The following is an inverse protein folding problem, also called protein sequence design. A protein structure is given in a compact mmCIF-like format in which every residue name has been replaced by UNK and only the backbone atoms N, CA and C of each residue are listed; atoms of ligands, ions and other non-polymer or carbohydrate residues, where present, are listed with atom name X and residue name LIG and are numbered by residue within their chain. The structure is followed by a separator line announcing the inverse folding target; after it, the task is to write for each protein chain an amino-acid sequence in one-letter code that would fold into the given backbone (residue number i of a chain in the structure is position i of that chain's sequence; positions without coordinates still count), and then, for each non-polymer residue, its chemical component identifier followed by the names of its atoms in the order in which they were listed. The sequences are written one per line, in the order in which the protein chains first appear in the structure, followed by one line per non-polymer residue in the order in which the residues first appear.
data_IF_554138101322
#
_entry.id   IF_554138101322
#
_cell.length_a   1.000
_cell.length_b   1.000
_cell.length_c   1.000
_cell.angle_alpha   90.00
_cell.angle_beta   90.00
_cell.angle_gamma   90.00
#
_symmetry.space_group_name_H-M   'P 1'
#
loop_
_entity.id
_entity.type
_entity.pdbx_description
1 polymer ?
#
# COMPACT_ATOMS: atom_id res chain seq x y z
N UNK A 1 -73.46 -36.31 0.33
CA UNK A 1 -72.34 -36.91 0.79
C UNK A 1 -72.01 -36.01 2.20
N UNK A 2 -71.43 -36.59 3.51
CA UNK A 2 -70.42 -36.06 4.22
C UNK A 2 -70.60 -34.93 5.30
N UNK A 3 -70.20 -35.30 6.65
CA UNK A 3 -71.37 -34.81 7.77
C UNK A 3 -70.72 -34.07 9.02
N UNK A 4 -71.50 -32.93 9.43
CA UNK A 4 -71.22 -32.44 10.86
C UNK A 4 -70.03 -32.45 11.65
N UNK A 5 -70.29 -30.68 12.38
CA UNK A 5 -69.90 -30.60 13.12
C UNK A 5 -68.60 -30.73 13.96
N UNK A 6 -68.14 -29.95 14.62
CA UNK A 6 -67.73 -29.45 15.88
C UNK A 6 -66.83 -28.07 16.24
N UNK A 7 -67.45 -27.84 17.44
CA UNK A 7 -67.17 -26.43 18.44
C UNK A 7 -65.75 -26.88 19.23
N UNK A 8 -64.89 -25.85 19.58
CA UNK A 8 -64.03 -26.10 20.56
C UNK A 8 -62.58 -26.70 20.38
N UNK A 9 -61.75 -26.20 20.80
CA UNK A 9 -60.71 -26.03 21.90
C UNK A 9 -59.85 -25.48 21.90
N UNK A 10 -60.12 -24.43 23.19
CA UNK A 10 -58.68 -23.87 24.02
C UNK A 10 -57.96 -24.99 24.60
N UNK A 11 -56.48 -25.19 24.37
CA UNK A 11 -55.18 -25.26 25.35
C UNK A 11 -55.04 -26.78 25.22
N UNK A 12 -54.14 -27.33 24.62
CA UNK A 12 -53.11 -28.37 25.73
C UNK A 12 -51.53 -28.47 24.59
N UNK A 13 -50.63 -27.99 24.81
CA UNK A 13 -50.17 -28.02 26.17
C UNK A 13 -48.67 -26.82 26.54
N UNK A 14 -49.29 -26.14 27.78
CA UNK A 14 -47.88 -25.40 28.58
C UNK A 14 -47.33 -26.80 29.23
N UNK A 15 -45.88 -26.60 29.50
CA UNK A 15 -45.58 -27.10 30.74
C UNK A 15 -45.06 -28.46 30.20
N UNK A 16 -44.12 -28.63 29.86
CA UNK A 16 -42.54 -29.68 29.95
C UNK A 16 -41.30 -29.14 29.15
N UNK A 17 -40.78 -27.71 29.32
CA UNK A 17 -39.63 -27.38 30.48
C UNK A 17 -39.02 -26.40 31.10
N UNK A 18 -39.45 -26.22 32.84
CA UNK A 18 -39.02 -24.96 32.92
C UNK A 18 -37.14 -25.23 32.82
N UNK A 19 -36.74 -24.38 32.13
CA UNK A 19 -35.54 -23.73 32.26
C UNK A 19 -35.38 -22.08 31.90
N UNK A 20 -35.02 -21.66 33.01
CA UNK A 20 -35.13 -20.21 33.00
C UNK A 20 -34.00 -19.60 32.09
N UNK A 21 -34.30 -18.74 31.08
CA UNK A 21 -33.67 -17.51 30.38
C UNK A 21 -34.42 -16.68 30.46
N UNK A 22 -34.54 -15.55 31.79
CA UNK A 22 -34.53 -14.10 31.37
C UNK A 22 -34.10 -13.75 30.15
N UNK A 23 -35.49 -13.50 29.01
CA UNK A 23 -34.87 -12.60 28.07
C UNK A 23 -34.17 -11.68 28.63
N UNK A 24 -32.97 -11.31 28.51
CA UNK A 24 -31.97 -10.72 28.11
C UNK A 24 -32.88 -9.35 27.47
N UNK A 25 -33.36 -8.72 27.29
CA UNK A 25 -33.75 -7.79 26.48
C UNK A 25 -32.38 -7.33 24.89
N UNK A 26 -32.98 -8.09 24.10
CA UNK A 26 -32.20 -8.16 22.93
C UNK A 26 -31.02 -7.30 22.68
N UNK A 27 -30.58 -6.76 22.96
CA UNK A 27 -29.52 -5.38 22.29
C UNK A 27 -28.75 -5.21 21.38
N UNK A 28 -29.26 -6.67 20.63
CA UNK A 28 -28.23 -6.21 19.11
C UNK A 28 -29.06 -5.01 18.44
N UNK A 29 -27.79 -4.02 18.84
CA UNK A 29 -27.81 -3.06 17.96
C UNK A 29 -27.96 -3.46 15.76
N UNK A 30 -29.32 -3.64 15.67
CA UNK A 30 -29.42 -4.50 14.16
C UNK A 30 -28.70 -3.46 13.15
N UNK A 31 -27.67 -4.01 12.82
CA UNK A 31 -26.68 -3.14 11.59
C UNK A 31 -27.77 -3.33 10.30
N UNK A 32 -28.76 -3.69 10.38
CA UNK A 32 -29.58 -4.05 9.05
C UNK A 32 -30.26 -2.84 8.74
N UNK A 33 -30.47 -1.72 9.34
CA UNK A 33 -30.93 -0.33 9.25
C UNK A 33 -29.57 0.71 8.25
N UNK A 34 -28.07 0.18 8.09
CA UNK A 34 -27.31 0.77 7.69
C UNK A 34 -27.69 0.51 6.06
N UNK A 35 -27.16 1.50 4.77
CA UNK A 35 -27.47 1.43 3.80
C UNK A 35 -26.24 0.68 3.22
N UNK A 36 -25.37 0.69 3.58
CA UNK A 36 -24.15 0.13 2.74
C UNK A 36 -22.81 -0.33 3.80
N UNK A 37 -21.88 -1.26 2.99
CA UNK A 37 -20.89 -1.84 3.44
C UNK A 37 -19.89 -0.71 4.10
N UNK A 38 -19.59 0.88 3.39
CA UNK A 38 -18.66 1.84 3.38
C UNK A 38 -19.31 2.25 4.46
N UNK A 39 -20.78 2.68 4.86
CA UNK A 39 -20.87 3.32 6.47
C UNK A 39 -20.82 2.42 7.42
N UNK A 40 -20.90 1.43 7.12
CA UNK A 40 -20.28 -0.28 8.46
C UNK A 40 -19.07 0.16 8.74
N UNK A 41 -17.96 0.31 7.38
CA UNK A 41 -16.83 0.14 8.04
C UNK A 41 -16.26 1.12 8.45
N UNK A 42 -17.05 2.52 8.11
CA UNK A 42 -16.69 3.79 8.68
C UNK A 42 -17.01 3.92 9.72
N UNK A 43 -17.95 3.07 10.41
CA UNK A 43 -18.15 3.34 12.16
C UNK A 43 -16.53 3.35 12.76
N UNK A 44 -16.61 3.89 14.01
CA UNK A 44 -15.68 3.78 15.31
C UNK A 44 -15.82 2.21 15.90
N UNK A 45 -14.68 2.31 16.57
CA UNK A 45 -14.37 0.72 16.70
C UNK A 45 -15.36 0.33 18.35
N UNK A 46 -15.27 1.62 19.13
CA UNK A 46 -16.51 1.80 19.74
C UNK A 46 -18.01 1.61 19.33
N UNK A 47 -18.65 1.81 18.14
CA UNK A 47 -19.57 1.28 17.78
C UNK A 47 -19.70 0.19 16.64
N UNK A 48 -18.99 0.13 16.38
CA UNK A 48 -18.48 -1.34 15.43
C UNK A 48 -18.78 -2.27 15.87
N UNK A 49 -17.70 -2.22 16.94
CA UNK A 49 -17.51 -3.47 17.95
C UNK A 49 -18.50 -3.99 19.10
N UNK A 50 -19.92 -3.01 19.07
CA UNK A 50 -20.82 -3.63 20.74
C UNK A 50 -21.42 -5.03 19.55
N UNK A 51 -21.35 -5.60 21.17
CA UNK A 51 -22.65 -6.80 21.43
C UNK A 51 -21.77 -7.93 20.04
N UNK A 52 -20.54 -7.60 19.81
CA UNK A 52 -19.92 -8.76 19.04
C UNK A 52 -19.96 -8.15 17.58
N UNK A 53 -20.70 -7.26 16.96
CA UNK A 53 -20.31 -6.42 15.86
C UNK A 53 -21.52 -6.84 14.62
N UNK A 54 -21.59 -7.27 13.63
CA UNK A 54 -22.50 -7.17 12.69
C UNK A 54 -21.85 -8.88 12.41
N UNK A 55 -23.61 -9.09 11.95
CA UNK A 55 -23.37 -10.26 11.64
C UNK A 55 -23.27 -11.28 9.95
N UNK A 56 -22.61 -12.28 9.84
CA UNK A 56 -22.76 -12.94 8.29
C UNK A 56 -23.56 -12.33 7.85
N UNK A 57 -25.02 -12.75 8.01
CA UNK A 57 -26.33 -12.12 7.56
C UNK A 57 -26.45 -10.37 6.99
N UNK A 58 -25.52 -9.71 8.27
CA UNK A 58 -26.02 -8.61 7.94
C UNK A 58 -24.86 -7.96 6.63
N UNK A 59 -23.93 -8.10 6.74
CA UNK A 59 -22.49 -8.01 5.94
C UNK A 59 -23.13 -8.84 4.30
N UNK A 60 -23.68 -9.84 4.59
CA UNK A 60 -24.04 -9.98 3.22
C UNK A 60 -25.58 -9.46 2.68
N UNK A 61 -26.38 -9.06 3.33
CA UNK A 61 -27.87 -8.40 2.86
C UNK A 61 -27.39 -7.10 2.78
N UNK A 62 -26.47 -6.14 3.09
CA UNK A 62 -25.64 -5.09 2.41
C UNK A 62 -25.00 -5.32 1.28
N UNK A 63 -24.54 -6.49 1.22
CA UNK A 63 -23.45 -6.64 -0.10
C UNK A 63 -24.71 -6.83 -1.46
N UNK A 64 -26.20 -7.53 -0.89
CA UNK A 64 -26.70 -7.92 -1.75
C UNK A 64 -28.26 -6.74 -2.18
N UNK A 65 -27.72 -5.80 -1.08
CA UNK A 65 -28.52 -4.52 -1.71
C UNK A 65 -27.40 -3.71 -2.25
N UNK A 66 -26.36 -4.21 -3.03
CA UNK A 66 -25.22 -3.13 -3.64
C UNK A 66 -25.79 -2.86 -4.84
N UNK A 67 -25.58 -1.45 -5.36
CA UNK A 67 -25.72 -1.22 -7.07
C UNK A 67 -24.88 -2.36 -8.41
N UNK A 68 -24.26 -2.94 -7.76
CA UNK A 68 -23.65 -3.60 -8.63
C UNK A 68 -24.22 -5.56 -8.60
N UNK A 69 -24.86 -5.96 -7.35
CA UNK A 69 -25.31 -6.99 -6.98
C UNK A 69 -26.31 -7.27 -8.17
N UNK A 70 -27.32 -6.80 -8.11
CA UNK A 70 -28.22 -7.64 -8.83
C UNK A 70 -28.44 -7.37 -10.18
N UNK A 71 -27.40 -6.52 -11.19
CA UNK A 71 -26.79 -7.38 -12.77
C UNK A 71 -25.67 -7.98 -12.40
N UNK A 72 -24.71 -8.17 -11.68
CA UNK A 72 -24.29 -9.36 -11.09
C UNK A 72 -24.93 -10.77 -10.97
N UNK A 73 -26.02 -10.93 -10.36
CA UNK A 73 -27.21 -12.37 -10.47
C UNK A 73 -27.64 -12.48 -11.48
N UNK A 74 -28.33 -11.21 -12.13
CA UNK A 74 -28.54 -11.62 -13.25
C UNK A 74 -27.89 -12.49 -14.52
N UNK A 75 -26.76 -11.72 -14.96
CA UNK A 75 -25.67 -12.19 -15.38
C UNK A 75 -25.38 -14.12 -15.25
N UNK A 76 -24.76 -13.80 -13.27
CA UNK A 76 -24.00 -15.09 -13.73
C UNK A 76 -24.73 -15.28 -11.74
N UNK A 77 -25.36 -15.62 -11.51
CA UNK A 77 -26.18 -16.39 -9.84
C UNK A 77 -25.17 -16.88 -9.37
N UNK A 78 -24.27 -18.07 -10.36
CA UNK A 78 -23.41 -18.64 -9.25
C UNK A 78 -22.15 -17.83 -9.04
N UNK A 79 -21.54 -17.15 -10.01
CA UNK A 79 -20.16 -16.12 -9.63
C UNK A 79 -20.56 -15.35 -8.48
N UNK A 80 -22.05 -14.51 -8.86
CA UNK A 80 -22.43 -13.63 -7.90
C UNK A 80 -22.58 -14.10 -6.48
N UNK A 81 -22.87 -14.85 -6.19
CA UNK A 81 -22.94 -15.86 -5.11
C UNK A 81 -21.54 -16.04 -4.34
N UNK A 82 -20.67 -16.28 -4.80
CA UNK A 82 -19.17 -16.44 -4.59
C UNK A 82 -18.52 -15.15 -4.52
N UNK A 83 -18.67 -14.42 -5.24
CA UNK A 83 -17.94 -12.94 -5.02
C UNK A 83 -18.58 -12.52 -3.61
N UNK A 84 -20.20 -12.62 -3.16
CA UNK A 84 -20.55 -12.24 -2.45
C UNK A 84 -19.88 -12.55 -1.07
N UNK A 85 -19.63 -14.13 -0.85
CA UNK A 85 -19.43 -15.04 0.37
C UNK A 85 -18.20 -14.20 0.37
N UNK A 86 -17.12 -14.22 -0.35
CA UNK A 86 -15.91 -13.81 -0.46
C UNK A 86 -15.67 -12.31 0.22
N UNK A 87 -16.44 -11.50 -0.18
CA UNK A 87 -16.76 -10.00 0.48
C UNK A 87 -17.04 -10.24 1.77
N UNK A 88 -18.18 -10.78 2.13
CA UNK A 88 -18.49 -10.94 2.95
C UNK A 88 -17.57 -11.41 4.45
N UNK A 89 -16.20 -12.65 3.97
CA UNK A 89 -15.52 -13.35 5.11
C UNK A 89 -14.28 -12.16 5.06
N UNK A 90 -13.89 -11.52 3.72
CA UNK A 90 -13.13 -10.72 3.79
C UNK A 90 -13.25 -9.08 5.10
N UNK A 91 -14.91 -8.84 4.75
CA UNK A 91 -15.10 -7.49 6.06
C UNK A 91 -15.20 -8.32 7.02
N UNK A 92 -15.85 -9.42 7.02
CA UNK A 92 -15.51 -9.57 8.37
C UNK A 92 -14.42 -10.10 9.39
N UNK A 93 -13.62 -10.35 8.74
CA UNK A 93 -12.01 -10.67 9.38
C UNK A 93 -11.00 -8.95 9.50
N UNK A 94 -11.57 -8.15 8.08
CA UNK A 94 -11.14 -6.63 8.59
C UNK A 94 -11.76 -6.13 10.23
N UNK A 95 -13.71 -6.42 10.17
CA UNK A 95 -13.90 -5.71 11.28
C UNK A 95 -13.63 -6.44 13.09
N UNK A 96 -13.22 -7.68 12.83
CA UNK A 96 -12.38 -8.54 13.17
C UNK A 96 -11.42 -7.85 14.07
N UNK A 97 -10.56 -7.90 12.72
CA UNK A 97 -9.16 -7.08 13.26
C UNK A 97 -9.24 -5.43 13.90
N UNK A 98 -9.98 -4.74 12.99
CA UNK A 98 -10.56 -3.42 13.81
C UNK A 98 -11.22 -3.47 15.24
N UNK A 99 -11.87 -4.62 15.49
CA UNK A 99 -12.20 -4.80 17.56
C UNK A 99 -11.08 -5.51 18.23
N UNK A 100 -9.80 -5.76 17.47
CA UNK A 100 -8.73 -6.24 18.21
C UNK A 100 -7.31 -5.79 18.61
N UNK A 101 -7.15 -4.87 17.58
CA UNK A 101 -6.20 -3.87 17.54
C UNK A 101 -6.76 -2.47 18.32
N UNK A 102 -6.71 -2.12 19.32
CA UNK A 102 -6.64 -0.93 20.00
C UNK A 102 -5.65 -0.02 19.61
N UNK A 103 -5.89 1.09 18.78
CA UNK A 103 -5.07 2.34 17.74
C UNK A 103 -3.32 1.86 18.95
N UNK A 104 -2.44 1.44 18.71
CA UNK A 104 -1.31 1.51 19.16
C UNK A 104 -0.97 2.89 18.98
N UNK A 105 0.58 3.56 19.97
CA UNK A 105 0.80 4.85 19.90
C UNK A 105 2.24 5.15 18.92
N UNK A 106 1.23 5.69 17.65
CA UNK A 106 2.12 5.54 16.74
C UNK A 106 2.91 7.45 17.18
N UNK A 107 4.13 7.57 16.64
CA UNK A 107 4.61 8.89 16.86
C UNK A 107 3.69 9.82 15.74
N UNK A 108 3.80 10.96 16.10
CA UNK A 108 3.07 12.14 15.74
C UNK A 108 3.71 12.62 14.10
N UNK A 109 3.71 12.50 13.47
CA UNK A 109 4.67 13.18 12.10
C UNK A 109 4.01 14.44 11.95
N UNK A 110 4.67 15.43 11.53
CA UNK A 110 4.49 16.68 11.04
C UNK A 110 4.90 17.16 9.83
N UNK A 111 4.26 18.12 9.16
CA UNK A 111 4.71 18.47 7.74
C UNK A 111 6.22 19.21 7.32
N UNK A 112 7.03 19.40 8.82
CA UNK A 112 8.11 19.96 8.88
C UNK A 112 8.82 18.59 8.64
N UNK A 113 8.55 17.78 9.04
CA UNK A 113 9.65 16.60 9.57
C UNK A 113 9.25 15.59 8.04
N UNK A 114 8.05 15.86 7.20
CA UNK A 114 8.13 15.20 5.81
C UNK A 114 8.85 16.18 4.66
N UNK A 115 9.31 17.65 4.98
CA UNK A 115 10.54 18.48 4.43
C UNK A 115 11.72 18.36 4.69
N UNK A 116 12.18 17.33 5.62
CA UNK A 116 13.87 17.46 6.11
C UNK A 116 14.12 15.97 6.62
N UNK A 117 14.47 15.52 5.18
CA UNK A 117 14.96 14.13 5.18
C UNK A 117 16.03 13.56 6.14
N UNK A 118 16.86 14.68 6.36
CA UNK A 118 17.46 14.43 7.57
C UNK A 118 17.34 14.29 8.85
N UNK A 119 15.99 15.34 9.60
CA UNK A 119 15.56 15.17 10.49
C UNK A 119 14.44 13.17 10.93
N UNK A 120 14.03 12.83 9.59
CA UNK A 120 12.94 11.98 9.52
C UNK A 120 13.75 10.47 9.34
N UNK A 121 15.09 10.61 8.66
CA UNK A 121 15.53 9.40 9.05
C UNK A 121 16.47 9.22 9.94
N UNK A 122 16.79 10.68 10.91
CA UNK A 122 17.42 10.58 12.46
C UNK A 122 16.83 10.03 13.29
N UNK A 123 15.19 10.01 13.19
CA UNK A 123 14.09 9.40 13.71
C UNK A 123 13.62 7.80 13.28
N UNK A 124 13.99 7.32 12.07
CA UNK A 124 13.95 5.78 11.11
C UNK A 124 12.18 6.81 10.32
N UNK A 125 12.55 5.72 9.08
CA UNK A 125 12.12 5.96 7.87
C UNK A 125 10.36 5.99 8.48
N UNK A 126 9.25 6.78 8.19
CA UNK A 126 7.95 6.76 8.62
C UNK A 126 7.60 5.32 8.41
N UNK A 127 6.51 4.40 9.08
CA UNK A 127 5.88 3.26 9.01
C UNK A 127 4.56 3.66 8.76
N UNK A 128 3.92 2.78 7.79
CA UNK A 128 2.74 2.64 7.03
C UNK A 128 1.18 3.59 8.00
N UNK A 129 1.67 2.79 9.68
CA UNK A 129 0.57 3.28 10.20
C UNK A 129 0.61 4.94 10.46
N UNK A 130 2.13 5.11 10.99
CA UNK A 130 2.49 6.52 10.72
C UNK A 130 1.91 7.35 9.98
N UNK A 131 2.10 7.31 8.43
CA UNK A 131 1.58 7.77 7.89
C UNK A 131 -0.17 8.24 7.11
N UNK A 132 -0.53 7.20 7.66
CA UNK A 132 -2.01 6.42 7.76
C UNK A 132 -2.40 7.96 8.61
N UNK A 133 -1.88 7.63 9.78
CA UNK A 133 -2.63 8.95 11.17
C UNK A 133 -2.49 10.05 10.45
N UNK A 134 -0.77 10.49 9.95
CA UNK A 134 -0.57 11.80 9.03
C UNK A 134 -1.72 12.14 8.46
N UNK A 135 -2.09 11.05 7.56
CA UNK A 135 -3.37 11.49 6.19
C UNK A 135 -4.32 12.00 6.88
N UNK A 136 -4.56 11.28 8.09
CA UNK A 136 -5.89 11.44 8.57
C UNK A 136 -6.22 12.52 9.33
N UNK A 137 -5.16 12.75 9.91
CA UNK A 137 -5.21 14.51 10.94
C UNK A 137 -4.61 15.36 10.33
N UNK A 138 -4.38 15.36 8.59
CA UNK A 138 -4.07 16.16 7.82
C UNK A 138 -4.94 17.31 7.63
N UNK A 139 -5.05 18.49 7.80
CA UNK A 139 -5.48 19.21 6.87
C UNK A 139 -5.27 19.94 5.46
N UNK A 140 -4.38 19.05 5.51
CA UNK A 140 -3.77 19.87 4.01
C UNK A 140 -4.54 19.27 2.38
N UNK A 141 -5.20 20.54 1.79
CA UNK A 141 -6.13 20.14 0.72
C UNK A 141 -5.45 19.04 -0.17
N UNK A 142 -4.25 18.84 -0.50
CA UNK A 142 -3.68 17.68 -0.92
C UNK A 142 -3.32 16.72 -0.68
N UNK A 143 -3.97 16.46 0.54
CA UNK A 143 -4.22 14.89 1.56
C UNK A 143 -5.58 14.72 1.75
N UNK A 144 -6.65 15.94 1.06
CA UNK A 144 -7.95 15.81 1.42
C UNK A 144 -8.61 14.25 -0.01
N UNK A 145 -8.39 12.93 1.09
CA UNK A 145 -8.83 12.01 0.30
C UNK A 145 -10.41 12.39 -0.67
N UNK A 146 -11.08 12.69 0.54
CA UNK A 146 -12.60 13.18 0.22
C UNK A 146 -12.72 13.67 -1.14
N UNK A 147 -11.94 15.07 -1.29
CA UNK A 147 -11.98 15.85 -2.47
C UNK A 147 -11.44 15.05 -4.01
N UNK A 148 -10.19 14.24 -3.41
CA UNK A 148 -9.54 13.38 -4.59
C UNK A 148 -11.05 12.11 -5.06
N UNK A 149 -11.41 11.83 -4.56
CA UNK A 149 -12.71 10.84 -4.64
C UNK A 149 -14.25 11.18 -5.21
N UNK A 150 -14.43 12.59 -4.86
CA UNK A 150 -15.43 13.74 -5.97
C UNK A 150 -14.88 13.67 -7.51
N UNK A 151 -13.80 13.86 -7.48
CA UNK A 151 -12.53 14.36 -8.62
C UNK A 151 -12.45 12.89 -9.95
N UNK A 152 -12.94 11.80 -8.86
CA UNK A 152 -13.47 10.54 -9.80
C UNK A 152 -14.94 10.30 -10.44
N UNK A 153 -14.93 10.20 -11.82
CA UNK A 153 -16.68 10.52 -12.19
C UNK A 153 -17.21 8.99 -11.35
N UNK A 154 -18.48 8.98 -11.17
CA UNK A 154 -19.11 8.45 -10.47
C UNK A 154 -19.16 6.55 -11.31
N UNK A 155 -19.19 6.74 -12.33
CA UNK A 155 -19.10 5.07 -13.12
C UNK A 155 -17.88 4.50 -12.49
N UNK A 156 -16.47 5.16 -12.56
CA UNK A 156 -15.36 4.59 -12.03
C UNK A 156 -15.18 4.75 -10.77
N UNK A 157 -15.87 5.32 -10.00
CA UNK A 157 -15.70 5.32 -8.34
C UNK A 157 -16.77 4.06 -8.03
N UNK A 158 -17.35 3.63 -8.75
CA UNK A 158 -18.75 2.41 -8.39
C UNK A 158 -17.60 1.32 -8.40
N UNK A 159 -16.76 0.83 -9.76
CA UNK A 159 -16.21 -0.18 -9.96
C UNK A 159 -14.94 -0.19 -8.75
N UNK A 160 -14.31 1.01 -8.94
CA UNK A 160 -13.10 1.28 -7.44
C UNK A 160 -14.06 0.78 -6.18
N UNK A 161 -15.17 1.09 -5.53
CA UNK A 161 -15.46 1.02 -4.51
C UNK A 161 -16.04 -0.75 -4.34
N UNK A 162 -16.41 -1.11 -5.35
CA UNK A 162 -16.54 -3.04 -5.14
C UNK A 162 -15.15 -3.62 -5.36
N UNK A 163 -14.37 -3.11 -6.66
CA UNK A 163 -13.01 -3.42 -6.24
C UNK A 163 -12.19 -3.54 -4.70
N UNK A 164 -12.56 -2.31 -3.88
CA UNK A 164 -12.08 -2.30 -2.50
C UNK A 164 -12.47 -3.32 -1.78
N UNK A 165 -14.00 -3.37 -1.62
CA UNK A 165 -14.94 -4.69 -0.76
C UNK A 165 -14.06 -5.92 -0.82
N UNK A 166 -13.88 -6.55 -2.29
CA UNK A 166 -12.85 -7.57 -2.67
C UNK A 166 -11.49 -7.73 -1.79
N UNK A 167 -11.03 -6.37 -1.24
CA UNK A 167 -10.54 -6.69 -0.01
C UNK A 167 -10.53 -6.35 1.47
N UNK A 168 -12.21 -5.81 1.74
CA UNK A 168 -12.15 -5.97 3.12
C UNK A 168 -12.60 -4.23 3.47
N UNK A 169 -12.15 -3.55 2.25
CA UNK A 169 -11.32 -1.95 2.67
C UNK A 169 -12.83 -0.85 2.12
N UNK A 170 -13.14 0.25 2.61
CA UNK A 170 -13.64 0.96 1.75
C UNK A 170 -12.96 1.49 0.77
N UNK A 171 -13.18 1.82 0.10
CA UNK A 171 -12.44 2.84 -1.44
C UNK A 171 -11.37 3.85 -0.61
N UNK A 172 -11.81 4.78 0.39
CA UNK A 172 -11.00 5.74 1.63
C UNK A 172 -9.84 4.88 2.06
N UNK A 173 -10.05 3.85 2.80
CA UNK A 173 -9.04 3.31 3.52
C UNK A 173 -7.87 2.36 2.11
N UNK A 174 -8.62 1.97 1.24
CA UNK A 174 -7.69 1.45 0.22
C UNK A 174 -7.37 2.51 -0.62
N UNK A 175 -7.51 3.85 -1.09
CA UNK A 175 -6.27 4.96 -1.21
C UNK A 175 -5.30 5.39 0.03
N UNK A 176 -5.67 5.60 1.06
CA UNK A 176 -5.28 5.91 2.34
C UNK A 176 -4.03 4.87 2.64
N UNK A 177 -4.41 3.38 2.87
CA UNK A 177 -2.98 2.04 2.34
C UNK A 177 -2.07 2.46 1.15
N UNK A 178 -2.97 2.55 0.28
CA UNK A 178 -1.48 2.58 -1.22
C UNK A 178 -0.66 3.79 -1.14
N UNK A 179 -1.35 5.09 -0.91
CA UNK A 179 -0.50 6.06 -0.40
C UNK A 179 0.38 5.67 0.51
N UNK A 180 0.48 5.34 1.60
CA UNK A 180 0.72 4.92 3.13
C UNK A 180 2.02 4.17 2.56
N UNK A 181 1.99 3.08 1.70
CA UNK A 181 2.62 2.13 1.43
C UNK A 181 3.69 2.21 0.58
N UNK A 182 3.31 3.15 -0.40
CA UNK A 182 3.93 4.35 -1.39
C UNK A 182 5.33 4.94 -0.88
N UNK A 183 4.27 5.85 -0.18
CA UNK A 183 5.42 6.74 1.20
C UNK A 183 6.36 6.55 2.01
N UNK A 184 5.87 4.87 2.76
CA UNK A 184 6.94 4.24 3.52
C UNK A 184 8.07 3.78 2.85
N UNK A 185 7.47 3.25 1.33
CA UNK A 185 8.86 2.03 1.17
C UNK A 185 9.75 3.61 0.17
N UNK A 186 9.09 4.27 -0.41
CA UNK A 186 10.20 5.39 -0.82
C UNK A 186 11.38 6.26 0.26
N UNK A 187 10.51 6.26 1.80
CA UNK A 187 11.14 6.59 2.86
C UNK A 187 12.51 5.69 3.45
N UNK A 188 11.60 4.57 3.17
CA UNK A 188 12.53 3.42 3.81
C UNK A 188 14.04 3.08 2.85
N UNK A 189 13.46 3.40 1.57
CA UNK A 189 14.82 3.99 0.24
C UNK A 189 15.59 4.86 0.73
N UNK A 190 14.92 5.90 0.96
CA UNK A 190 15.52 7.13 0.72
C UNK A 190 16.64 7.07 2.57
N UNK A 191 15.84 6.68 3.60
CA UNK A 191 16.88 6.71 4.62
C UNK A 191 17.91 5.64 4.65
N UNK A 192 17.79 4.50 3.45
CA UNK A 192 18.73 3.37 3.47
C UNK A 192 20.43 4.10 2.49
N UNK A 193 19.59 5.02 1.12
CA UNK A 193 20.59 5.26 0.64
C UNK A 193 21.42 6.29 1.54
N UNK A 194 20.89 7.58 2.04
CA UNK A 194 21.44 8.45 2.81
C UNK A 194 22.22 7.69 4.03
N UNK A 195 21.86 6.53 4.87
CA UNK A 195 22.98 5.57 5.69
C UNK A 195 24.43 5.02 5.29
N UNK A 196 23.87 4.65 3.76
CA UNK A 196 24.81 4.18 2.86
C UNK A 196 26.23 5.10 2.52
N UNK A 197 25.51 6.71 1.71
CA UNK A 197 26.61 7.69 1.19
C UNK A 197 27.30 8.31 3.01
N UNK A 198 26.43 8.32 3.87
CA UNK A 198 27.19 9.04 4.93
C UNK A 198 27.97 8.04 5.77
N UNK A 199 28.09 6.74 5.70
CA UNK A 199 28.82 5.60 6.09
C UNK A 199 30.11 5.92 4.97
N UNK A 200 30.00 6.04 3.63
CA UNK A 200 30.64 6.46 2.48
C UNK A 200 31.62 7.45 2.87
N UNK A 201 31.17 8.59 3.06
CA UNK A 201 32.05 9.65 3.36
C UNK A 201 32.52 9.36 4.78
N UNK A 202 32.01 9.10 5.97
CA UNK A 202 32.75 9.10 7.22
C UNK A 202 34.01 7.79 6.68
N UNK A 203 34.00 6.97 6.05
CA UNK A 203 34.78 5.94 5.44
C UNK A 203 35.92 6.90 4.44
N UNK A 204 36.04 7.46 3.68
CA UNK A 204 36.47 8.66 3.01
C UNK A 204 37.04 9.77 3.54
N UNK A 205 36.54 9.97 5.14
CA UNK A 205 37.10 11.02 5.78
C UNK A 205 38.53 10.38 7.12
N UNK A 206 38.25 9.07 7.09
CA UNK A 206 38.98 7.67 7.86
C UNK A 206 40.04 7.79 6.71
N UNK A 207 39.86 7.14 5.35
CA UNK A 207 41.28 7.23 4.72
C UNK A 207 41.86 8.78 3.91
N UNK A 208 41.44 9.84 4.53
CA UNK A 208 41.62 11.04 4.05
C UNK A 208 43.02 10.93 5.21
N UNK A 209 42.49 11.15 6.34
CA UNK A 209 43.63 10.73 7.58
C UNK A 209 44.65 9.78 7.75
N UNK A 210 44.87 9.18 6.71
CA UNK A 210 45.73 7.98 6.31
C UNK A 210 46.39 8.23 4.94
N UNK A 211 46.15 9.51 4.32
CA UNK A 211 46.46 9.71 2.89
C UNK A 211 48.04 9.95 2.90
N UNK A 212 48.83 9.28 2.71
CA UNK A 212 50.00 8.89 2.16
C UNK A 212 50.55 7.20 1.44
N UNK A 213 49.47 6.77 0.68
CA UNK A 213 49.69 5.62 0.29
C UNK A 213 49.12 5.80 -1.13
N UNK A 214 49.08 4.93 -2.35
CA UNK A 214 48.54 5.63 -4.14
C UNK A 214 47.06 4.89 -3.83
N UNK A 215 45.82 5.18 -3.92
CA UNK A 215 44.67 4.52 -4.08
C UNK A 215 45.03 2.98 -4.82
N UNK A 216 44.59 1.54 -4.41
CA UNK A 216 44.60 0.42 -4.69
C UNK A 216 44.12 0.43 -5.75
N UNK A 217 44.70 -0.20 -7.08
CA UNK A 217 44.16 -0.43 -8.57
C UNK A 217 42.92 -0.56 -9.01
N UNK A 218 42.05 -0.95 -7.88
CA UNK A 218 40.68 -1.72 -7.66
C UNK A 218 40.07 -0.55 -7.56
N UNK A 219 40.49 0.43 -6.55
CA UNK A 219 39.32 1.51 -6.47
C UNK A 219 39.27 2.73 -7.58
N UNK A 220 40.55 2.69 -8.12
CA UNK A 220 40.62 3.24 -9.29
C UNK A 220 39.97 3.07 -10.59
N UNK A 221 39.98 2.26 -11.12
CA UNK A 221 39.04 1.72 -11.46
C UNK A 221 37.45 1.87 -11.80
N UNK A 222 37.14 1.48 -9.90
CA UNK A 222 35.46 1.88 -10.04
C UNK A 222 35.26 3.12 -9.96
N UNK A 223 36.31 4.11 -9.78
CA UNK A 223 35.99 5.51 -9.68
C UNK A 223 35.66 6.26 -11.54
N UNK A 224 36.70 5.26 -11.88
CA UNK A 224 36.57 5.55 -13.79
C UNK A 224 34.87 5.04 -14.07
N UNK A 225 34.51 3.78 -13.84
CA UNK A 225 33.41 2.89 -14.51
C UNK A 225 32.14 3.89 -13.77
N UNK A 226 32.38 3.96 -12.71
CA UNK A 226 31.23 5.29 -11.92
C UNK A 226 30.99 6.53 -12.93
N UNK A 227 32.08 7.48 -12.90
CA UNK A 227 32.21 8.48 -14.02
C UNK A 227 31.67 8.02 -15.45
N UNK A 228 32.22 7.14 -16.17
CA UNK A 228 31.46 6.71 -17.22
C UNK A 228 30.12 5.94 -17.45
N UNK A 229 29.51 5.99 -16.54
CA UNK A 229 28.06 5.86 -16.29
C UNK A 229 27.36 6.74 -16.19
N UNK A 230 27.82 7.51 -15.34
CA UNK A 230 27.17 9.01 -14.76
C UNK A 230 27.40 9.94 -16.48
N UNK A 231 28.05 10.03 -17.03
CA UNK A 231 28.39 10.76 -18.29
C UNK A 231 27.48 9.87 -19.33
N UNK A 232 27.27 8.68 -19.58
CA UNK A 232 25.89 8.06 -20.52
C UNK A 232 24.72 8.18 -19.82
N UNK A 233 24.66 8.73 -18.44
CA UNK A 233 23.53 9.07 -18.17
C UNK A 233 22.71 10.19 -18.80
N UNK A 234 24.18 11.21 -18.67
CA UNK A 234 23.48 12.51 -19.09
C UNK A 234 23.54 12.77 -20.25
N UNK A 235 23.72 11.45 -21.36
CA UNK A 235 23.31 11.99 -22.35
C UNK A 235 21.63 11.90 -22.96
N UNK A 236 21.44 12.91 -23.61
CA UNK A 236 20.63 12.66 -24.54
C UNK A 236 19.65 11.64 -25.11
N UNK A 237 18.58 11.16 -25.29
CA UNK A 237 18.18 10.00 -25.58
C UNK A 237 18.71 9.51 -27.15
N UNK A 238 18.62 10.57 -27.78
CA UNK A 238 18.94 10.17 -29.27
C UNK A 238 20.32 9.96 -29.70
N UNK A 239 21.11 10.73 -28.84
CA UNK A 239 22.65 10.36 -28.71
C UNK A 239 22.75 9.07 -28.38
N UNK A 240 22.45 8.65 -26.91
CA UNK A 240 22.88 7.97 -26.55
C UNK A 240 22.09 6.13 -27.38
N UNK A 241 20.91 6.47 -28.10
CA UNK A 241 20.67 5.82 -29.22
C UNK A 241 21.56 5.38 -30.46
N UNK A 242 21.83 6.27 -30.37
CA UNK A 242 22.97 6.79 -31.89
C UNK A 242 24.51 5.71 -30.97
N UNK A 243 25.12 6.33 -30.27
CA UNK A 243 26.09 5.83 -29.54
C UNK A 243 26.02 4.17 -29.15
N UNK A 244 25.20 3.42 -28.93
CA UNK A 244 24.82 2.14 -28.12
C UNK A 244 25.45 1.13 -29.01
N UNK A 245 25.46 1.10 -30.19
CA UNK A 245 26.52 0.12 -30.73
C UNK A 245 27.73 0.17 -30.42
N UNK A 246 28.34 1.44 -30.29
CA UNK A 246 29.64 1.68 -30.13
C UNK A 246 30.17 1.52 -28.71
N UNK A 247 29.03 1.60 -27.79
CA UNK A 247 28.51 1.30 -26.44
C UNK A 247 29.18 -0.15 -26.39
N UNK A 248 28.54 -1.01 -26.94
CA UNK A 248 28.21 -2.20 -26.92
C UNK A 248 29.60 -3.21 -27.42
N UNK A 249 30.13 -2.57 -28.16
CA UNK A 249 31.64 -3.15 -29.12
C UNK A 249 32.53 -2.52 -28.13
N UNK A 250 32.43 -1.55 -27.20
CA UNK A 250 33.46 -1.06 -26.27
C UNK A 250 33.68 -2.45 -24.85
N UNK A 251 32.46 -2.41 -24.61
CA UNK A 251 32.39 -3.75 -23.67
C UNK A 251 33.09 -4.62 -24.06
N UNK A 252 32.62 -5.32 -25.20
CA UNK A 252 33.04 -6.26 -25.93
C UNK A 252 34.20 -6.51 -25.53
N UNK A 253 35.34 -5.24 -25.89
CA UNK A 253 36.57 -4.92 -26.26
C UNK A 253 37.27 -5.01 -24.76
N UNK A 254 36.95 -4.77 -23.66
CA UNK A 254 37.03 -4.95 -22.16
C UNK A 254 37.91 -6.29 -22.14
N UNK A 255 37.32 -7.10 -22.76
CA UNK A 255 38.12 -8.54 -22.52
C UNK A 255 39.42 -8.64 -23.18
N UNK A 256 39.87 -7.86 -23.86
CA UNK A 256 41.57 -7.86 -24.18
C UNK A 256 42.57 -7.40 -23.16
N UNK A 257 41.86 -6.90 -22.36
CA UNK A 257 42.40 -6.71 -20.59
C UNK A 257 43.03 -7.70 -20.22
N UNK A 258 42.47 -8.49 -20.13
CA UNK A 258 42.47 -10.35 -19.35
C UNK A 258 42.80 -9.96 -17.85
N UNK A 259 41.53 -9.01 -17.32
CA UNK A 259 41.75 -8.75 -15.52
C UNK A 259 42.63 -7.80 -15.58
N UNK A 260 43.95 -7.43 -16.69
CA UNK A 260 44.85 -6.17 -16.08
C UNK A 260 44.06 -4.84 -15.59
N UNK A 261 44.28 -4.51 -14.68
CA UNK A 261 43.54 -2.86 -14.07
C UNK A 261 44.02 -2.18 -14.31
N UNK A 262 45.15 -1.78 -14.76
CA UNK A 262 45.57 -0.47 -15.82
C UNK A 262 45.26 -0.88 -16.63
N UNK A 263 44.97 -1.85 -17.59
CA UNK A 263 44.52 -1.74 -18.88
C UNK A 263 42.79 -1.09 -19.04
N UNK A 264 42.15 -1.70 -18.01
CA UNK A 264 40.81 -1.15 -17.66
C UNK A 264 40.87 -0.13 -17.54
N UNK A 265 41.35 0.74 -16.63
CA UNK A 265 41.17 1.97 -15.99
C UNK A 265 41.32 2.88 -17.68
N UNK A 266 42.44 2.66 -18.51
CA UNK A 266 42.94 3.55 -19.62
C UNK A 266 42.01 3.18 -20.83
N UNK A 267 41.73 2.12 -20.87
CA UNK A 267 40.24 1.71 -21.73
C UNK A 267 39.21 2.84 -21.29
N UNK A 268 38.79 2.79 -19.78
CA UNK A 268 37.66 3.60 -19.18
C UNK A 268 38.02 4.95 -19.68
N UNK A 269 38.82 5.61 -19.18
CA UNK A 269 39.12 6.82 -19.10
C UNK A 269 39.05 7.33 -21.19
N UNK A 270 39.65 6.49 -21.51
CA UNK A 270 39.79 6.71 -22.94
C UNK A 270 38.13 7.01 -23.52
N UNK A 271 36.90 6.17 -23.16
CA UNK A 271 36.01 6.12 -23.57
C UNK A 271 35.29 7.27 -22.75
N UNK A 272 35.52 7.55 -21.53
CA UNK A 272 35.11 9.12 -21.09
C UNK A 272 35.51 10.18 -22.00
N UNK A 273 36.27 10.53 -22.54
CA UNK A 273 36.63 11.45 -22.95
C UNK A 273 36.21 11.15 -24.22
N UNK A 274 36.10 10.41 -25.15
CA UNK A 274 35.17 10.23 -26.32
C UNK A 274 33.54 10.63 -26.04
N UNK A 275 33.06 10.19 -24.95
CA UNK A 275 31.87 10.53 -24.96
C UNK A 275 31.34 12.02 -24.43
N UNK A 276 32.65 12.36 -23.47
CA UNK A 276 32.15 13.79 -23.51
C UNK A 276 32.63 14.67 -24.55
N UNK A 277 33.35 14.35 -25.29
CA UNK A 277 33.61 15.08 -26.72
C UNK A 277 32.00 15.02 -27.86
N UNK A 278 31.30 13.72 -27.46
CA UNK A 278 30.24 13.60 -28.12
C UNK A 278 28.85 14.25 -27.36
N UNK A 279 29.05 14.72 -26.61
CA UNK A 279 28.24 15.22 -25.27
C UNK A 279 27.98 17.22 -25.82
N UNK A 280 29.32 17.18 -26.54
CA UNK A 280 29.31 18.61 -26.36
C UNK A 280 29.34 19.26 -27.67
N UNK A 281 29.11 18.16 -28.61
CA UNK A 281 28.54 18.78 -30.27
C UNK A 281 26.96 18.64 -30.35
#
# INVERSE_FOLDING_TARGET
MKPRKFINIIVLNALLFTDTATAIPDNHISFRNMGTVDDLLALPASELCLNGGPTSDDIELMLLNGPLARPMYQNDPAAARMIINEQSERIKARIKEKCSNPDKPARKLTKELFKNEDAMCKRGAPTIEEIKLFIKESDAPELNIDQQLKAIPYENRLILEEGAKLKGYTLREMMVEDIATKVSKNWERACADKLYFQNKVKNLKYDQDKLTLPAPPDEEYRIADTKLNDIWKKLPFEKRKFLLPSQRKWIKQQAICNQDMQCLIDMTNKRIIELESENEK
#
